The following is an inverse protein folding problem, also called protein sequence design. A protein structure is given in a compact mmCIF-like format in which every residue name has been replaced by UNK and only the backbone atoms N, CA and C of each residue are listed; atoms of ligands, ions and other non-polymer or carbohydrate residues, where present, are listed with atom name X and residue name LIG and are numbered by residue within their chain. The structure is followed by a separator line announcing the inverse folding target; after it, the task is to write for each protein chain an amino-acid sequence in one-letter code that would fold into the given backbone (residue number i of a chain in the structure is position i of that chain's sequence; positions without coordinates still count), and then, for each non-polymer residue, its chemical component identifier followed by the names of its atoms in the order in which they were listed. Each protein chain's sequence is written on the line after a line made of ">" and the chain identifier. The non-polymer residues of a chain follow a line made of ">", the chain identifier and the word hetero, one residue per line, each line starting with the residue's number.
data_IF_899044872985
#
_entry.id   IF_899044872985
#
_cell.length_a   1.000
_cell.length_b   1.000
_cell.length_c   1.000
_cell.angle_alpha   90.00
_cell.angle_beta   90.00
_cell.angle_gamma   90.00
#
_symmetry.space_group_name_H-M   'P 1'
#
loop_
_entity.id
_entity.type
_entity.pdbx_description
1 polymer ?
#
# COMPACT_ATOMS: atom_id res chain seq x y z
N UNK A 1 -12.23 11.31 -4.87
CA UNK A 1 -10.64 11.24 -5.36
C UNK A 1 -10.27 12.75 -5.23
N UNK A 2 -11.51 13.67 -4.85
CA UNK A 2 -10.58 14.95 -4.62
C UNK A 2 -9.07 15.11 -3.41
N UNK A 3 -9.81 14.05 -2.55
CA UNK A 3 -8.97 14.24 -1.43
C UNK A 3 -7.50 14.09 -1.69
N UNK A 4 -7.28 12.77 -2.08
CA UNK A 4 -5.26 12.93 -2.99
C UNK A 4 -5.28 13.83 -3.93
N UNK A 5 -5.75 14.64 -4.38
CA UNK A 5 -6.13 15.67 -5.12
C UNK A 5 -5.37 14.87 -6.54
N UNK A 6 -6.28 13.84 -6.80
CA UNK A 6 -6.37 13.16 -7.61
C UNK A 6 -7.03 13.91 -9.34
N UNK A 7 -8.01 14.61 -8.63
CA UNK A 7 -8.85 15.19 -9.34
C UNK A 7 -8.74 16.75 -8.60
N UNK A 8 -8.81 17.91 -8.94
CA UNK A 8 -8.70 18.80 -8.26
C UNK A 8 -10.11 19.31 -7.86
N UNK A 9 -10.40 20.24 -6.77
CA UNK A 9 -11.91 20.57 -6.99
C UNK A 9 -12.08 21.67 -7.52
N UNK A 10 -13.28 21.93 -8.27
CA UNK A 10 -13.54 23.13 -9.10
C UNK A 10 -14.49 24.08 -8.23
N UNK A 11 -14.78 23.66 -6.61
CA UNK A 11 -15.75 24.72 -6.12
C UNK A 11 -15.26 23.77 -4.64
N UNK A 12 -15.31 24.86 -3.55
CA UNK A 12 -14.70 24.41 -2.27
C UNK A 12 -13.33 23.56 -1.83
N UNK A 13 -13.39 23.70 -0.47
CA UNK A 13 -11.55 23.50 -0.23
C UNK A 13 -12.15 22.20 0.87
N UNK A 14 -10.89 21.52 0.75
CA UNK A 14 -10.60 20.70 1.77
C UNK A 14 -9.69 20.51 2.62
N UNK A 15 -9.88 20.98 4.07
CA UNK A 15 -9.52 20.95 5.13
C UNK A 15 -8.74 20.24 6.39
N UNK A 16 -7.23 19.59 6.65
CA UNK A 16 -7.06 18.50 7.18
C UNK A 16 -6.57 19.13 8.19
N UNK A 17 -6.78 19.15 9.36
CA UNK A 17 -6.30 19.77 10.99
C UNK A 17 -6.09 21.09 10.91
N UNK A 18 -6.66 22.16 10.05
CA UNK A 18 -7.30 23.37 9.73
C UNK A 18 -6.03 23.89 8.92
N UNK A 19 -5.26 23.15 7.93
CA UNK A 19 -4.28 23.36 7.30
C UNK A 19 -5.14 22.86 5.57
N UNK A 20 -5.66 24.21 4.49
CA UNK A 20 -5.80 23.67 3.10
C UNK A 20 -5.22 22.77 2.41
N UNK A 21 -5.45 21.77 2.26
CA UNK A 21 -4.88 20.45 1.00
C UNK A 21 -4.12 21.49 -0.48
N UNK A 22 -5.35 22.21 -0.39
CA UNK A 22 -4.49 22.78 -2.35
C UNK A 22 -3.29 23.54 -1.89
N UNK A 23 -3.22 24.04 -0.77
CA UNK A 23 -1.33 24.78 -0.01
C UNK A 23 -0.86 24.23 -0.44
N UNK A 24 -0.68 22.57 0.10
CA UNK A 24 0.33 21.47 0.30
C UNK A 24 0.94 21.52 -0.90
N UNK A 25 2.29 21.01 -1.39
CA UNK A 25 2.65 20.15 -2.52
C UNK A 25 2.12 18.62 -2.30
N UNK A 26 2.09 18.13 -3.98
CA UNK A 26 1.26 16.69 -3.78
C UNK A 26 2.12 15.71 -3.27
N UNK A 27 3.71 15.57 -2.96
CA UNK A 27 4.22 14.92 -2.29
C UNK A 27 4.15 15.02 -0.80
N UNK A 28 4.12 15.98 -0.30
CA UNK A 28 4.05 16.23 1.28
C UNK A 28 2.47 15.73 1.40
N UNK A 29 1.82 16.22 0.53
CA UNK A 29 0.29 15.22 1.11
C UNK A 29 -0.12 13.90 0.63
N UNK A 30 0.53 13.16 -0.05
CA UNK A 30 0.58 11.90 -0.49
C UNK A 30 1.50 10.96 0.61
N UNK A 31 2.39 11.71 1.07
CA UNK A 31 3.16 10.75 2.02
C UNK A 31 2.79 10.71 3.21
N UNK A 32 1.69 11.76 3.71
CA UNK A 32 1.35 11.70 5.34
C UNK A 32 -0.28 11.27 4.95
N UNK A 33 -1.10 10.80 4.10
CA UNK A 33 -2.14 10.00 3.70
C UNK A 33 -2.04 8.72 2.89
N UNK A 34 -2.63 7.83 3.58
CA UNK A 34 -2.50 6.23 2.63
C UNK A 34 -3.69 6.03 2.17
N UNK A 35 -3.88 5.19 1.07
CA UNK A 35 -5.10 4.99 1.05
C UNK A 35 -5.41 3.21 0.65
N UNK A 36 -6.32 2.42 0.94
CA UNK A 36 -6.67 0.90 0.33
C UNK A 36 -7.54 1.13 -0.51
N UNK A 37 -7.30 0.59 -1.54
CA UNK A 37 -8.21 0.82 -3.30
C UNK A 37 -9.46 -0.73 -3.00
N UNK A 38 -10.44 -0.16 -3.40
CA UNK A 38 -11.46 -1.65 -3.38
C UNK A 38 -10.95 -2.41 -3.93
N UNK A 39 -10.14 -2.75 -4.85
CA UNK A 39 -10.25 -3.81 -6.01
C UNK A 39 -8.70 -3.89 -5.36
N UNK A 40 -7.81 -5.00 -4.84
CA UNK A 40 -6.81 -4.76 -4.38
C UNK A 40 -6.04 -5.27 -5.89
N UNK A 41 -4.53 -4.83 -6.34
CA UNK A 41 -3.94 -4.80 -7.34
C UNK A 41 -2.83 -5.23 -6.45
N UNK A 42 -1.77 -6.16 -7.43
CA UNK A 42 -0.45 -6.66 -7.16
C UNK A 42 0.34 -6.37 -7.99
N UNK A 43 1.55 -6.47 -8.22
CA UNK A 43 2.39 -6.30 -9.52
C UNK A 43 3.44 -8.05 -9.85
N UNK A 44 3.41 -8.27 -10.47
CA UNK A 44 4.09 -9.15 -11.11
C UNK A 44 5.70 -9.40 -10.34
N UNK A 45 6.42 -10.26 -9.38
CA UNK A 45 7.67 -9.84 -8.96
C UNK A 45 7.51 -10.44 -7.81
N UNK A 46 8.83 -10.12 -6.56
CA UNK A 46 8.42 -11.13 -5.14
C UNK A 46 7.48 -10.18 -4.07
N UNK A 47 6.59 -10.85 -3.17
CA UNK A 47 5.76 -10.24 -1.95
C UNK A 47 6.49 -9.18 -1.62
N UNK A 48 7.66 -9.30 -1.29
CA UNK A 48 8.74 -8.32 -0.60
C UNK A 48 8.40 -7.07 -1.80
N UNK A 49 8.78 -6.67 -2.99
CA UNK A 49 8.86 -5.72 -3.82
C UNK A 49 7.21 -4.70 -3.66
N UNK A 50 6.24 -5.41 -3.97
CA UNK A 50 4.60 -5.24 -3.48
C UNK A 50 4.52 -4.75 -2.08
N UNK A 51 5.31 -5.24 -1.67
CA UNK A 51 4.87 -4.64 -0.09
C UNK A 51 6.47 -3.32 0.18
N UNK A 52 7.64 -3.28 -0.17
CA UNK A 52 8.41 -2.46 0.00
C UNK A 52 9.41 -2.26 -1.42
N UNK A 53 8.13 -1.41 -2.65
CA UNK A 53 9.01 -0.87 -3.49
C UNK A 53 10.24 -0.29 -3.86
N UNK A 54 10.25 0.51 -3.08
CA UNK A 54 11.47 1.25 -2.47
C UNK A 54 12.93 0.61 -2.01
N UNK A 55 12.69 -0.74 -1.58
CA UNK A 55 13.64 -1.40 -0.14
C UNK A 55 14.45 -0.32 0.88
N UNK A 56 13.25 0.73 1.40
CA UNK A 56 13.65 1.20 2.40
C UNK A 56 13.50 0.41 3.96
N UNK A 57 13.08 -0.75 4.05
CA UNK A 57 12.58 -1.08 5.21
C UNK A 57 13.73 -2.50 5.36
N UNK A 58 13.57 -2.63 7.03
CA UNK A 58 13.84 -3.74 7.21
C UNK A 58 13.03 -5.12 7.18
N UNK A 59 13.90 -6.24 7.15
CA UNK A 59 12.71 -7.41 6.93
C UNK A 59 11.93 -7.62 7.95
N UNK A 60 12.81 -7.61 9.04
CA UNK A 60 11.91 -7.18 10.86
C UNK A 60 10.61 -6.67 10.34
N UNK A 61 10.91 -5.24 9.78
CA UNK A 61 9.36 -4.56 10.00
C UNK A 61 8.41 -5.13 8.91
N UNK A 62 9.10 -5.66 7.66
CA UNK A 62 7.99 -6.10 6.85
C UNK A 62 7.06 -7.53 7.26
N UNK A 63 8.01 -7.82 8.51
CA UNK A 63 7.32 -9.46 8.80
C UNK A 63 6.48 -8.73 10.35
N UNK A 64 6.97 -7.97 10.61
CA UNK A 64 5.64 -7.29 11.61
C UNK A 64 4.64 -6.39 11.29
N UNK A 65 4.59 -5.81 9.63
CA UNK A 65 3.77 -5.36 9.26
C UNK A 65 2.51 -6.82 8.64
N UNK A 66 3.43 -8.20 8.08
CA UNK A 66 2.44 -8.95 7.94
C UNK A 66 1.70 -9.42 9.07
N UNK A 67 2.13 -9.51 10.48
CA UNK A 67 2.04 -10.40 11.65
C UNK A 67 0.46 -9.21 11.58
N UNK A 68 0.66 -8.37 11.99
CA UNK A 68 -0.41 -7.05 12.45
C UNK A 68 -1.41 -7.28 11.26
N UNK A 69 -1.17 -7.29 9.91
CA UNK A 69 -2.12 -7.68 8.81
C UNK A 69 -2.81 -9.08 8.91
N UNK A 70 -2.76 -10.11 9.68
CA UNK A 70 -2.47 -11.82 9.55
C UNK A 70 -2.35 -12.31 8.53
N UNK A 71 -1.57 -11.96 7.86
CA UNK A 71 -1.17 -12.49 6.82
C UNK A 71 0.92 -12.86 7.29
N UNK A 72 1.08 -12.95 7.94
CA UNK A 72 2.78 -13.71 8.81
C UNK A 72 2.36 -14.89 8.57
N UNK A 73 1.57 -15.83 9.23
CA UNK A 73 1.63 -17.62 9.13
C UNK A 73 1.51 -17.73 8.14
N UNK A 74 0.87 -17.19 7.11
CA UNK A 74 0.27 -17.71 5.61
C UNK A 74 1.95 -17.76 4.73
N UNK A 75 2.15 -16.69 4.95
CA UNK A 75 3.99 -16.48 4.29
C UNK A 75 4.95 -17.05 4.78
N UNK A 76 4.80 -17.71 6.08
CA UNK A 76 6.19 -18.30 6.66
C UNK A 76 5.87 -19.85 6.17
N UNK A 77 4.62 -19.93 5.74
CA UNK A 77 4.20 -21.54 4.99
C UNK A 77 4.14 -21.52 3.41
N UNK A 78 5.06 -20.49 2.65
CA UNK A 78 5.33 -20.44 1.17
C UNK A 78 6.92 -20.46 1.60
N UNK A 79 7.26 -21.41 0.70
CA UNK A 79 8.63 -21.84 0.72
C UNK A 79 9.63 -20.59 0.36
N UNK A 80 9.11 -19.76 -0.07
CA UNK A 80 10.61 -18.64 -0.35
C UNK A 80 9.92 -17.31 0.51
N UNK A 81 8.76 -17.57 1.43
CA UNK A 81 8.56 -16.24 1.95
C UNK A 81 8.67 -15.09 1.80
N UNK A 82 9.10 -14.18 2.33
CA UNK A 82 8.81 -12.61 1.38
C UNK A 82 9.04 -12.38 0.26
N UNK A 83 10.43 -13.68 -0.83
CA UNK A 83 11.03 -13.76 -1.80
C UNK A 83 9.70 -14.45 -2.97
N UNK A 84 8.64 -15.14 -2.23
CA UNK A 84 7.52 -15.62 -3.12
C UNK A 84 7.24 -15.11 -4.30
N UNK A 85 6.94 -15.33 -5.60
CA UNK A 85 6.50 -14.59 -6.57
C UNK A 85 4.98 -14.89 -6.71
N UNK A 86 4.41 -13.37 -7.04
CA UNK A 86 3.55 -12.83 -6.96
C UNK A 86 3.28 -12.84 -8.49
N UNK A 87 1.70 -13.89 -9.08
CA UNK A 87 1.34 -14.32 -10.19
C UNK A 87 0.79 -12.77 -10.48
N UNK A 88 0.88 -12.72 -11.98
CA UNK A 88 0.14 -11.63 -12.27
C UNK A 88 -1.66 -11.47 -11.85
N UNK A 89 -1.22 -9.85 -11.69
CA UNK A 89 -2.74 -9.56 -10.69
C UNK A 89 -2.67 -10.01 -9.48
N UNK A 90 -2.12 -11.02 -8.85
CA UNK A 90 -2.22 -12.10 -7.79
C UNK A 90 -2.49 -12.93 -7.97
N UNK A 91 -2.90 -13.40 -9.16
CA UNK A 91 -3.68 -14.61 -9.45
C UNK A 91 -3.66 -16.08 -8.34
N UNK A 92 -2.09 -16.42 -8.10
CA UNK A 92 -1.63 -17.00 -7.07
C UNK A 92 -2.10 -16.79 -5.76
N UNK A 93 -2.79 -15.44 -5.18
CA UNK A 93 -2.80 -15.35 -3.99
C UNK A 93 -4.45 -14.94 -3.98
N UNK A 94 -5.39 -15.84 -3.31
CA UNK A 94 -6.87 -16.17 -3.21
C UNK A 94 -7.05 -15.29 -2.04
N UNK A 95 -7.82 -14.36 -1.95
CA UNK A 95 -8.58 -14.00 -0.98
C UNK A 95 -9.74 -15.07 -0.64
N UNK A 96 -9.10 -16.25 0.21
CA UNK A 96 -10.45 -16.75 1.14
C UNK A 96 -11.00 -15.72 1.97
N UNK A 97 -12.16 -15.92 2.05
CA UNK A 97 -13.05 -14.90 2.78
C UNK A 97 -13.66 -16.69 3.45
#
# INVERSE_FOLDING_TARGET
>A
MALFRILEPTTGNIVIDGIDIASLNLLDLRSRITIIPQEPILFSGSFKLNLDPCGIYREEELWRALDLAHLGAFMRTLPNGLNSQVGECGSNLRCVL
#
